data_IF_173038142337
#
_entry.id   IF_173038142337
#
_cell.length_a   1.000
_cell.length_b   1.000
_cell.length_c   1.000
_cell.angle_alpha   90.00
_cell.angle_beta   90.00
_cell.angle_gamma   90.00
#
_symmetry.space_group_name_H-M   'P 1'
#
loop_
_entity.id
_entity.type
_entity.pdbx_description
1 polymer ?
#
# COMPACT_ATOMS: atom_id res chain seq x y z
N UNK A 1 -6.51 -0.87 31.07
CA UNK A 1 -7.93 -0.33 30.70
C UNK A 1 -8.41 -0.84 29.42
N UNK A 2 -9.20 -1.76 29.05
CA UNK A 2 -9.97 -2.65 27.74
C UNK A 2 -10.93 -1.62 27.03
N UNK A 3 -10.62 -0.90 26.19
CA UNK A 3 -11.30 -0.33 24.96
C UNK A 3 -11.76 -1.32 24.41
N UNK A 4 -13.27 -2.11 24.49
CA UNK A 4 -14.02 -2.88 23.91
C UNK A 4 -14.31 -1.93 22.97
N UNK A 5 -14.36 -1.06 22.01
CA UNK A 5 -14.69 -0.55 20.94
C UNK A 5 -15.39 -1.71 20.24
N UNK A 6 -16.36 -1.50 20.24
CA UNK A 6 -17.78 -2.23 19.62
C UNK A 6 -17.46 -1.98 17.85
N UNK A 7 -17.24 -2.58 16.97
CA UNK A 7 -17.17 -2.06 15.35
C UNK A 7 -18.73 -1.75 15.31
N UNK A 8 -19.14 -0.83 15.53
CA UNK A 8 -20.78 -0.27 15.21
C UNK A 8 -20.54 1.06 14.77
N UNK A 9 -19.22 1.21 14.02
CA UNK A 9 -18.94 2.61 13.04
C UNK A 9 -19.66 2.31 12.07
N UNK A 10 -20.32 3.43 11.62
CA UNK A 10 -21.48 3.39 10.55
C UNK A 10 -20.53 4.51 9.09
N UNK A 11 -20.10 3.50 8.42
CA UNK A 11 -19.78 4.25 6.98
C UNK A 11 -20.77 5.35 6.78
N UNK A 12 -19.63 6.16 6.02
CA UNK A 12 -20.46 7.68 5.57
C UNK A 12 -20.71 7.13 3.80
N UNK A 13 -22.00 6.93 3.55
CA UNK A 13 -22.26 6.42 2.12
C UNK A 13 -22.02 7.97 1.20
N UNK A 14 -21.47 8.10 -0.06
CA UNK A 14 -20.79 7.00 -0.89
C UNK A 14 -19.82 6.56 -0.17
N UNK A 15 -18.87 5.87 -0.61
CA UNK A 15 -17.93 5.14 -0.39
C UNK A 15 -16.68 4.90 -2.04
N UNK A 16 -15.67 5.26 -1.39
CA UNK A 16 -14.55 5.58 -2.86
C UNK A 16 -13.85 4.47 -1.90
N UNK A 17 -13.05 3.83 -2.96
CA UNK A 17 -12.31 2.71 -2.49
C UNK A 17 -10.71 2.72 -3.83
N UNK A 18 -9.97 3.19 -2.64
CA UNK A 18 -8.74 3.31 -4.25
C UNK A 18 -7.35 2.60 -3.27
N UNK A 19 -6.47 1.68 -4.36
CA UNK A 19 -4.89 1.16 -3.65
C UNK A 19 -3.68 1.23 -4.50
N UNK A 20 -2.97 0.66 -4.30
CA UNK A 20 -1.53 0.99 -5.11
C UNK A 20 -1.22 2.30 -6.07
N UNK A 21 -1.14 3.59 -4.94
CA UNK A 21 -1.07 4.44 -5.44
C UNK A 21 0.68 4.74 -5.72
N UNK A 22 1.82 4.08 -4.43
CA UNK A 22 3.24 3.99 -4.45
C UNK A 22 3.55 5.51 -4.28
N UNK A 23 3.19 6.65 -4.19
CA UNK A 23 3.09 7.89 -3.94
C UNK A 23 4.67 8.50 -3.72
N UNK A 24 5.71 8.97 -4.44
CA UNK A 24 7.03 8.83 -4.14
C UNK A 24 7.46 8.16 -5.33
N UNK A 25 7.10 6.85 -5.54
CA UNK A 25 7.50 5.89 -6.31
C UNK A 25 7.88 6.58 -7.95
N UNK A 26 8.72 6.03 -8.67
CA UNK A 26 9.17 6.02 -10.22
C UNK A 26 8.00 5.91 -11.15
N UNK A 27 7.01 4.52 -10.73
CA UNK A 27 5.65 4.13 -11.67
C UNK A 27 4.37 5.16 -11.02
N UNK A 28 4.60 5.88 -10.03
CA UNK A 28 3.29 6.35 -9.24
C UNK A 28 2.57 7.37 -10.28
N UNK A 29 1.39 7.29 -10.82
CA UNK A 29 0.81 8.45 -11.57
C UNK A 29 0.26 9.45 -10.09
N UNK A 30 1.07 10.03 -9.50
CA UNK A 30 0.44 10.77 -8.15
C UNK A 30 -0.12 12.06 -8.96
N UNK A 31 0.39 12.41 -10.01
CA UNK A 31 -0.62 13.72 -10.57
C UNK A 31 -1.66 13.36 -10.86
N UNK A 32 -2.04 12.07 -11.61
CA UNK A 32 -3.53 11.96 -12.19
C UNK A 32 -4.69 11.66 -10.69
N UNK A 33 -3.82 10.95 -9.80
CA UNK A 33 -4.21 11.06 -8.39
C UNK A 33 -5.05 12.00 -7.93
N UNK A 34 -4.14 12.95 -7.71
CA UNK A 34 -4.47 13.82 -7.33
C UNK A 34 -4.98 14.90 -7.56
N UNK A 35 -5.55 15.15 -9.33
CA UNK A 35 -6.47 15.37 -10.25
C UNK A 35 -7.79 14.70 -9.99
N UNK A 36 -7.83 13.17 -10.01
CA UNK A 36 -8.72 12.48 -9.10
C UNK A 36 -9.43 12.83 -8.09
N UNK A 37 -8.65 13.28 -6.83
CA UNK A 37 -8.95 13.89 -5.60
C UNK A 37 -9.54 14.91 -5.75
N UNK A 38 -9.00 16.33 -6.37
CA UNK A 38 -9.70 17.64 -6.61
C UNK A 38 -10.94 17.36 -7.33
N UNK A 39 -11.03 16.75 -8.38
CA UNK A 39 -12.47 15.96 -9.15
C UNK A 39 -13.45 15.78 -8.09
N UNK A 40 -13.04 14.62 -7.47
CA UNK A 40 -14.01 14.44 -6.09
C UNK A 40 -14.73 15.16 -5.12
N UNK A 41 -13.65 16.31 -4.85
CA UNK A 41 -14.30 17.51 -4.18
C UNK A 41 -15.04 18.22 -5.02
N UNK A 42 -14.87 18.42 -6.14
CA UNK A 42 -16.29 19.46 -6.96
C UNK A 42 -17.31 18.51 -7.21
N UNK A 43 -17.41 16.97 -7.20
CA UNK A 43 -18.92 15.88 -6.88
C UNK A 43 -19.75 17.01 -5.67
N UNK A 44 -21.36 17.24 -6.42
CA UNK A 44 -22.29 17.42 -5.67
C UNK A 44 -23.04 16.52 -4.70
N UNK A 45 -23.89 16.68 -3.65
CA UNK A 45 -24.52 15.52 -3.20
C UNK A 45 -25.66 14.79 -3.66
N UNK A 46 -26.21 15.79 -4.52
CA UNK A 46 -27.14 15.26 -5.61
C UNK A 46 -26.39 14.55 -6.79
N UNK A 47 -25.32 14.38 -6.58
CA UNK A 47 -24.58 13.48 -7.83
C UNK A 47 -24.05 14.45 -9.16
N UNK A 48 -23.44 13.91 -9.82
CA UNK A 48 -22.97 14.02 -11.29
C UNK A 48 -23.46 12.82 -12.05
N UNK A 49 -24.29 13.30 -12.84
CA UNK A 49 -24.35 12.06 -14.31
C UNK A 49 -22.99 12.17 -14.88
N UNK A 50 -22.09 11.05 -15.26
CA UNK A 50 -21.91 10.55 -16.20
C UNK A 50 -22.08 9.34 -17.07
N UNK A 51 -21.85 9.78 -18.19
CA UNK A 51 -21.92 8.74 -19.33
C UNK A 51 -20.94 7.27 -19.08
N UNK A 52 -21.19 6.32 -18.83
CA UNK A 52 -20.51 5.19 -18.23
C UNK A 52 -21.01 3.61 -19.58
N UNK A 53 -20.05 3.62 -20.11
CA UNK A 53 -20.29 2.55 -21.67
C UNK A 53 -21.55 2.48 -22.49
N UNK A 54 -22.37 4.15 -22.65
CA UNK A 54 -24.05 4.35 -23.05
C UNK A 54 -24.83 4.24 -21.67
N UNK A 55 -24.36 3.77 -20.16
CA UNK A 55 -25.52 4.46 -19.41
C UNK A 55 -25.41 5.56 -18.32
N UNK A 56 -26.09 6.09 -18.39
CA UNK A 56 -25.79 7.20 -17.10
C UNK A 56 -25.67 6.35 -16.13
N UNK A 57 -24.70 7.02 -14.89
CA UNK A 57 -24.19 6.59 -14.22
C UNK A 57 -24.30 8.04 -13.09
N UNK A 58 -24.65 8.34 -11.62
CA UNK A 58 -24.81 9.11 -11.10
C UNK A 58 -23.87 8.90 -10.11
N UNK A 59 -22.68 9.63 -10.03
CA UNK A 59 -21.64 9.75 -9.04
C UNK A 59 -21.48 10.71 -8.07
N UNK A 60 -21.93 11.06 -6.74
CA UNK A 60 -22.41 11.84 -6.05
C UNK A 60 -21.02 11.86 -5.07
N UNK A 61 -20.77 12.78 -4.16
CA UNK A 61 -19.48 13.24 -3.49
C UNK A 61 -19.73 11.79 -2.25
N UNK A 62 -17.98 11.77 -2.34
CA UNK A 62 -17.96 10.28 -1.30
C UNK A 62 -18.13 10.97 0.18
N UNK A 63 -19.07 10.28 1.29
CA UNK A 63 -18.94 10.12 2.17
C UNK A 63 -17.68 9.44 3.47
N UNK A 64 -17.15 8.33 2.78
CA UNK A 64 -15.57 7.86 3.17
C UNK A 64 -14.96 7.61 2.08
N UNK A 65 -13.72 8.00 2.15
CA UNK A 65 -12.57 7.29 0.94
C UNK A 65 -11.41 6.54 1.84
N UNK A 66 -11.54 4.93 1.49
CA UNK A 66 -11.19 4.15 1.65
C UNK A 66 -9.60 4.12 0.91
N UNK A 67 -8.14 4.08 1.90
CA UNK A 67 -6.85 4.23 0.81
C UNK A 67 -6.46 2.65 1.20
N UNK A 68 -6.68 1.92 0.23
CA UNK A 68 -6.73 0.06 0.31
C UNK A 68 -5.31 -0.08 0.46
N UNK A 69 -4.13 0.61 1.00
CA UNK A 69 -2.99 -0.14 0.77
C UNK A 69 -2.03 0.63 0.41
N UNK A 70 -0.96 0.45 0.03
CA UNK A 70 0.44 0.61 -1.12
C UNK A 70 0.41 2.02 -1.26
N UNK A 71 -0.25 2.85 -0.69
CA UNK A 71 -0.07 3.98 -1.05
C UNK A 71 1.23 5.16 -0.96
N UNK A 72 1.92 4.66 0.16
CA UNK A 72 3.54 5.05 0.13
C UNK A 72 3.94 3.76 -0.36
N UNK A 73 5.30 4.55 -0.93
CA UNK A 73 6.41 3.84 -1.59
C UNK A 73 7.27 4.12 -0.63
N UNK A 74 7.56 3.16 -0.04
CA UNK A 74 9.14 3.44 1.33
C UNK A 74 9.73 2.63 1.09
N UNK A 75 9.39 1.87 0.14
CA UNK A 75 10.73 0.09 0.07
C UNK A 75 11.66 0.63 -1.40
N UNK A 76 10.54 1.14 -2.37
CA UNK A 76 11.40 1.90 -3.63
C UNK A 76 11.21 3.09 -4.05
N UNK A 77 11.50 4.13 -3.25
CA UNK A 77 11.44 5.61 -3.41
C UNK A 77 11.69 5.85 -4.41
N UNK A 78 11.51 7.03 -5.57
CA UNK A 78 12.51 7.67 -6.05
C UNK A 78 13.35 7.99 -6.18
N UNK A 79 14.53 7.48 -7.06
CA UNK A 79 16.05 7.95 -6.86
C UNK A 79 16.70 7.30 -5.08
N UNK A 80 15.85 6.57 -4.54
CA UNK A 80 15.89 6.04 -3.04
C UNK A 80 16.16 7.06 -1.90
N UNK A 81 15.24 8.36 -2.71
CA UNK A 81 14.51 9.52 -1.51
C UNK A 81 13.93 9.45 -1.15
N UNK A 82 13.22 8.74 0.07
CA UNK A 82 11.97 8.90 0.83
C UNK A 82 11.51 10.69 1.02
N UNK A 83 12.06 11.54 0.82
CA UNK A 83 11.61 13.10 0.10
C UNK A 83 11.12 13.16 -1.16
N UNK A 84 10.83 12.05 -1.76
CA UNK A 84 10.14 12.44 -3.01
C UNK A 84 8.52 11.99 -2.12
N UNK A 85 8.49 10.95 -1.71
CA UNK A 85 7.30 10.76 -0.84
C UNK A 85 6.88 11.78 -0.15
N UNK A 86 7.81 12.05 1.06
CA UNK A 86 7.22 13.39 1.59
C UNK A 86 6.76 14.02 0.80
N UNK A 87 7.54 14.67 -0.27
CA UNK A 87 6.92 15.85 -0.91
C UNK A 87 5.47 15.31 -1.38
N UNK A 88 5.33 14.03 -1.98
CA UNK A 88 3.91 13.89 -2.70
C UNK A 88 3.00 13.18 -1.93
N UNK A 89 3.23 13.00 -0.47
CA UNK A 89 2.44 12.74 0.29
C UNK A 89 2.12 13.78 1.05
N UNK A 90 2.84 15.12 1.18
CA UNK A 90 2.08 16.45 1.55
C UNK A 90 0.95 17.14 0.44
N UNK A 91 1.55 17.15 -0.33
CA UNK A 91 0.35 17.61 -1.38
C UNK A 91 -0.98 16.79 -1.72
N UNK A 92 -1.08 15.47 -1.59
CA UNK A 92 -1.88 14.29 -1.81
C UNK A 92 -2.59 14.72 -0.35
N UNK A 93 -2.26 15.14 0.56
CA UNK A 93 -2.94 15.02 2.27
C UNK A 93 -3.75 16.44 2.34
N UNK A 94 -3.32 17.04 1.53
CA UNK A 94 -3.49 18.41 1.56
C UNK A 94 -4.84 18.64 0.96
N UNK A 95 -4.82 18.34 -0.36
CA UNK A 95 -6.37 18.00 -1.22
C UNK A 95 -7.27 17.02 -0.35
N UNK A 96 -6.91 15.83 0.27
CA UNK A 96 -7.62 15.53 1.29
C UNK A 96 -8.31 15.37 2.05
N UNK A 97 -7.38 16.90 2.79
CA UNK A 97 -8.01 17.14 4.07
C UNK A 97 -8.93 18.43 3.67
N UNK A 98 -9.17 18.81 2.23
CA UNK A 98 -10.27 20.04 2.13
C UNK A 98 -11.41 19.09 1.96
N UNK A 99 -11.50 17.86 1.62
CA UNK A 99 -12.80 17.03 1.82
C UNK A 99 -13.83 17.10 3.06
N UNK A 100 -15.12 16.67 2.49
CA UNK A 100 -15.64 16.22 3.62
C UNK A 100 -16.37 15.49 3.57
N UNK A 101 -15.16 14.42 4.06
CA UNK A 101 -15.10 13.10 4.08
C UNK A 101 -14.25 12.07 5.11
N UNK A 102 -14.71 11.18 4.96
CA UNK A 102 -13.85 9.93 6.45
C UNK A 102 -12.66 9.78 5.52
N UNK A 103 -12.11 9.32 6.48
CA UNK A 103 -10.53 8.80 5.09
C UNK A 103 -10.18 7.65 6.21
N UNK A 104 -10.19 5.86 5.69
CA UNK A 104 -10.00 5.05 6.31
C UNK A 104 -8.70 4.89 5.35
N UNK A 105 -7.27 4.54 6.24
CA UNK A 105 -6.29 4.18 5.27
C UNK A 105 -5.97 2.54 5.87
N UNK A 106 -5.87 1.62 5.77
CA UNK A 106 -5.76 0.27 5.70
C UNK A 106 -4.06 0.49 5.12
N UNK A 107 -3.35 -0.08 5.82
CA UNK A 107 -1.81 -0.16 6.26
C UNK A 107 -1.21 -1.14 4.98
N UNK A 108 -1.00 -0.98 3.57
CA UNK A 108 -0.32 -2.14 3.09
C UNK A 108 1.02 -2.56 3.14
N UNK A 109 1.79 -3.11 2.06
CA UNK A 109 3.35 -3.81 3.04
C UNK A 109 4.31 -2.60 2.44
N UNK A 110 4.30 -1.98 1.60
CA UNK A 110 4.95 -0.51 1.39
C UNK A 110 4.85 0.79 2.38
N UNK A 111 3.73 0.55 3.25
CA UNK A 111 3.18 1.82 4.13
C UNK A 111 3.56 1.23 5.57
N UNK A 112 4.10 0.70 5.81
CA UNK A 112 4.60 -0.84 7.50
C UNK A 112 4.98 0.81 8.68
N UNK A 113 5.72 1.79 7.86
CA UNK A 113 6.01 2.58 8.60
C UNK A 113 5.37 3.22 9.85
N UNK A 114 4.36 3.59 8.69
CA UNK A 114 2.81 3.85 9.34
C UNK A 114 2.28 3.69 10.63
N UNK A 115 2.71 2.40 10.90
CA UNK A 115 2.42 1.82 12.21
C UNK A 115 3.25 2.20 13.40
N UNK A 116 4.54 2.92 13.66
CA UNK A 116 4.74 4.01 14.54
C UNK A 116 4.66 5.05 14.79
N UNK A 117 4.15 5.83 13.24
CA UNK A 117 3.37 7.31 13.23
C UNK A 117 2.00 6.53 14.44
N UNK A 118 1.26 5.63 14.61
CA UNK A 118 0.07 5.60 15.30
C UNK A 118 0.27 5.31 16.57
N UNK A 119 1.52 4.76 16.82
CA UNK A 119 1.85 4.74 18.18
C UNK A 119 2.33 6.33 18.97
N UNK A 120 3.19 7.03 18.14
CA UNK A 120 3.42 8.36 18.18
C UNK A 120 2.23 9.24 18.44
N UNK A 121 1.50 9.19 17.55
CA UNK A 121 -0.18 9.92 17.76
C UNK A 121 -1.04 9.68 18.87
N UNK A 122 -1.10 8.29 18.79
CA UNK A 122 -1.40 8.09 20.51
C UNK A 122 -0.87 8.28 22.07
N UNK A 123 0.48 8.35 21.59
CA UNK A 123 1.30 8.89 23.07
C UNK A 123 0.82 10.38 23.70
N UNK A 124 0.64 11.07 22.04
CA UNK A 124 0.56 12.76 22.21
C UNK A 124 -1.19 12.94 22.22
N UNK A 125 -1.99 11.85 22.37
CA UNK A 125 -3.51 12.30 22.48
C UNK A 125 -4.00 13.11 21.46
N UNK A 126 -3.73 12.62 19.83
CA UNK A 126 -3.95 13.06 18.52
C UNK A 126 -4.51 11.74 18.18
N UNK A 127 -5.92 11.91 18.13
CA UNK A 127 -6.80 11.03 17.90
C UNK A 127 -7.28 10.89 16.35
N UNK A 128 -6.97 12.89 16.13
CA UNK A 128 -7.49 13.30 14.76
C UNK A 128 -6.73 13.97 14.17
N UNK A 129 -5.81 13.44 13.01
CA UNK A 129 -4.95 14.48 12.06
C UNK A 129 -5.90 15.17 11.13
N UNK A 130 -6.81 15.32 10.83
CA UNK A 130 -7.93 15.85 9.62
C UNK A 130 -8.57 17.79 10.67
N UNK A 131 -8.34 18.56 9.69
CA UNK A 131 -8.84 19.74 10.03
C UNK A 131 -10.13 19.76 9.67
N UNK A 132 -10.80 18.97 8.54
CA UNK A 132 -12.06 18.66 7.80
C UNK A 132 -12.92 18.17 8.92
N UNK A 133 -14.29 18.41 8.47
CA UNK A 133 -15.45 17.76 9.01
C UNK A 133 -14.93 15.98 9.43
N UNK A 134 -15.09 15.34 8.23
CA UNK A 134 -14.45 14.15 8.46
C UNK A 134 -13.12 13.64 9.45
N UNK A 135 -13.52 12.46 9.97
CA UNK A 135 -12.98 11.24 10.89
C UNK A 135 -11.20 10.85 9.96
N UNK A 136 -10.10 10.83 10.25
CA UNK A 136 -8.85 9.49 9.54
C UNK A 136 -8.77 8.88 10.87
N UNK A 137 -8.70 7.74 10.03
CA UNK A 137 -8.86 6.46 10.94
C UNK A 137 -7.55 5.17 10.41
N UNK A 138 -6.57 5.04 11.03
CA UNK A 138 -5.71 3.81 10.17
C UNK A 138 -6.02 2.73 11.13
N UNK A 139 -5.93 1.28 10.30
CA UNK A 139 -6.29 0.46 10.40
C UNK A 139 -4.99 -0.47 9.44
N UNK A 140 -4.89 -1.80 10.32
CA UNK A 140 -3.52 -2.70 9.90
C UNK A 140 -4.31 -3.23 8.77
N UNK A 141 -3.86 -3.85 8.14
CA UNK A 141 -4.28 -4.99 6.77
C UNK A 141 -5.61 -4.97 6.38
N UNK A 142 -6.44 -4.99 7.39
CA UNK A 142 -8.22 -5.01 7.15
C UNK A 142 -9.13 -3.91 7.59
N UNK A 143 -9.84 -3.32 7.26
CA UNK A 143 -11.09 -2.90 7.69
C UNK A 143 -12.28 -3.50 7.46
N UNK A 144 -13.40 -4.15 8.07
CA UNK A 144 -12.90 -3.74 9.80
C UNK A 144 -12.09 -4.66 10.39
N UNK A 145 -11.82 -4.45 11.83
CA UNK A 145 -10.38 -5.19 12.47
C UNK A 145 -11.06 -6.92 12.93
N UNK A 146 -10.63 -7.49 12.64
CA UNK A 146 -10.64 -8.89 13.65
C UNK A 146 -11.16 -8.90 15.15
N UNK A 147 -12.20 -9.45 15.35
CA UNK A 147 -12.68 -9.24 16.62
C UNK A 147 -11.46 -10.40 17.56
N UNK A 148 -10.68 -9.44 18.56
CA UNK A 148 -9.72 -9.94 19.20
C UNK A 148 -10.45 -11.41 20.18
N UNK A 149 -9.45 -12.55 20.57
CA UNK A 149 -9.79 -13.52 20.57
C UNK A 149 -10.70 -14.99 19.75
N UNK A 150 -11.25 -14.29 18.47
CA UNK A 150 -12.04 -15.03 17.59
C UNK A 150 -11.00 -15.36 16.00
N UNK A 151 -10.48 -14.60 15.83
CA UNK A 151 -9.60 -14.80 14.85
C UNK A 151 -10.54 -14.18 13.63
N UNK A 152 -12.09 -13.90 13.93
CA UNK A 152 -12.88 -13.66 12.91
C UNK A 152 -13.06 -12.33 12.04
N UNK A 153 -13.35 -12.27 11.27
CA UNK A 153 -13.47 -10.84 10.35
C UNK A 153 -15.31 -10.95 10.39
N UNK A 154 -15.94 -9.81 10.76
CA UNK A 154 -17.25 -9.33 10.46
C UNK A 154 -17.52 -8.06 9.79
N UNK A 155 -18.10 -7.92 8.51
CA UNK A 155 -17.93 -7.28 7.77
C UNK A 155 -18.58 -5.75 7.91
N UNK A 156 -18.39 -4.71 7.25
CA UNK A 156 -19.09 -3.96 7.43
C UNK A 156 -20.83 -3.92 6.30
N UNK A 157 -21.74 -3.43 7.17
CA UNK A 157 -23.27 -3.59 6.28
C UNK A 157 -22.59 -1.83 5.29
N UNK A 158 -23.01 -1.93 4.07
CA UNK A 158 -23.11 -0.87 3.06
C UNK A 158 -23.75 -0.65 2.49
N UNK A 159 -24.82 -0.07 2.40
CA UNK A 159 -26.11 0.37 1.26
C UNK A 159 -27.51 -0.16 1.70
N UNK A 160 -28.45 0.57 1.14
CA UNK A 160 -29.78 -0.40 1.48
C UNK A 160 -30.23 -1.82 1.97
N UNK A 161 -29.28 -2.88 1.04
CA UNK A 161 -28.93 -3.89 1.17
C UNK A 161 -28.49 -4.85 2.16
N UNK A 162 -28.06 -3.82 3.16
CA UNK A 162 -26.63 -4.22 3.96
C UNK A 162 -25.52 -5.12 3.18
N UNK A 163 -25.53 -5.46 2.62
CA UNK A 163 -24.06 -6.22 1.77
C UNK A 163 -23.04 -5.97 2.99
N UNK A 164 -22.58 -7.08 3.13
CA UNK A 164 -21.35 -6.93 4.02
C UNK A 164 -19.70 -6.90 3.42
N UNK A 165 -19.32 -5.89 3.39
CA UNK A 165 -17.59 -5.70 3.15
C UNK A 165 -16.51 -5.61 3.96
N UNK A 166 -15.90 -6.75 2.93
CA UNK A 166 -14.29 -6.49 3.79
C UNK A 166 -13.45 -5.78 2.84
N UNK A 167 -12.22 -5.04 3.33
CA UNK A 167 -11.34 -4.19 2.96
C UNK A 167 -10.09 -4.92 3.56
N UNK A 168 -9.00 -5.05 2.22
CA UNK A 168 -7.98 -6.03 3.05
C UNK A 168 -6.71 -5.28 1.35
N UNK A 169 -5.70 -4.96 1.92
CA UNK A 169 -5.09 -4.93 1.30
C UNK A 169 -4.44 -5.86 -0.28
N UNK A 170 -4.65 -7.23 0.21
CA UNK A 170 -4.10 -8.10 -0.65
C UNK A 170 -3.12 -8.87 -0.78
N UNK A 171 -1.82 -8.35 -0.18
CA UNK A 171 -0.66 -8.89 0.05
C UNK A 171 -0.61 -10.04 1.05
N UNK A 172 -2.02 -10.26 2.15
CA UNK A 172 -2.00 -11.67 2.56
C UNK A 172 -2.63 -12.51 1.65
N UNK A 173 -2.45 -12.80 0.91
CA UNK A 173 -2.64 -13.68 0.09
C UNK A 173 -0.85 -14.48 -0.78
N UNK A 174 -0.32 -13.55 -0.28
CA UNK A 174 0.93 -13.62 -0.50
C UNK A 174 1.91 -15.25 0.28
N UNK A 175 2.31 -15.91 -0.73
CA UNK A 175 2.96 -17.65 0.08
C UNK A 175 4.23 -17.23 0.43
N UNK A 176 4.90 -16.57 0.02
CA UNK A 176 6.45 -15.98 1.05
C UNK A 176 6.34 -14.88 1.67
N UNK A 177 6.27 -15.08 2.75
CA UNK A 177 6.09 -13.97 4.03
C UNK A 177 6.74 -14.14 5.25
N UNK A 178 8.17 -14.81 4.82
CA UNK A 178 8.91 -15.51 5.99
C UNK A 178 9.63 -14.37 6.71
N UNK A 179 10.02 -12.88 6.55
CA UNK A 179 10.35 -12.48 7.54
C UNK A 179 8.91 -11.81 8.43
N UNK A 180 7.26 -11.74 8.11
CA UNK A 180 6.59 -11.39 8.28
C UNK A 180 6.23 -12.69 9.70
N UNK A 181 6.17 -13.77 9.20
CA UNK A 181 5.83 -15.41 10.08
C UNK A 181 6.70 -15.20 11.35
N UNK A 182 8.44 -14.64 10.77
CA UNK A 182 8.95 -14.06 12.25
C UNK A 182 8.91 -13.64 12.83
N UNK A 183 8.58 -11.86 12.18
CA UNK A 183 7.74 -11.12 13.28
C UNK A 183 6.88 -11.94 14.08
N UNK A 184 5.93 -12.23 13.41
CA UNK A 184 4.84 -12.46 14.02
C UNK A 184 5.04 -13.43 15.28
N UNK A 185 5.73 -14.52 14.91
CA UNK A 185 6.12 -15.28 16.07
C UNK A 185 7.07 -14.60 17.51
N UNK A 186 7.87 -14.03 16.35
CA UNK A 186 8.40 -13.27 17.86
C UNK A 186 7.47 -12.09 18.67
N UNK A 187 6.44 -11.39 17.69
CA UNK A 187 5.68 -10.53 18.40
C UNK A 187 4.54 -11.29 19.27
N UNK A 188 4.90 -12.03 19.42
CA UNK A 188 3.34 -13.37 20.18
C UNK A 188 4.50 -13.87 21.30
N UNK A 189 6.02 -14.15 20.82
CA UNK A 189 7.05 -14.63 22.48
C UNK A 189 6.99 -13.68 23.08
N UNK A 190 7.23 -12.11 22.61
CA UNK A 190 7.74 -11.27 23.11
C UNK A 190 6.57 -10.08 23.35
N UNK A 191 5.57 -10.59 23.70
CA UNK A 191 4.29 -9.99 23.72
C UNK A 191 4.16 -7.79 23.44
N UNK A 192 4.90 -8.02 22.51
CA UNK A 192 5.35 -6.79 21.94
C UNK A 192 5.57 -6.74 20.40
N UNK A 193 5.21 -5.52 20.12
CA UNK A 193 5.39 -5.85 18.32
C UNK A 193 6.75 -5.63 17.93
N UNK A 194 6.98 -7.05 17.48
CA UNK A 194 8.62 -6.67 16.48
C UNK A 194 8.15 -6.79 15.02
N UNK A 195 8.68 -5.88 14.61
CA UNK A 195 9.10 -6.16 13.09
C UNK A 195 10.96 -6.44 12.68
N UNK A 196 10.65 -7.71 11.90
CA UNK A 196 11.96 -7.74 11.24
C UNK A 196 12.03 -7.63 9.73
N UNK A 197 12.08 -6.63 9.11
CA UNK A 197 12.49 -6.21 7.60
C UNK A 197 14.10 -5.72 7.62
N UNK A 198 14.89 -6.79 7.43
CA UNK A 198 16.15 -5.84 7.36
C UNK A 198 16.18 -5.05 5.91
N UNK A 199 15.54 -5.44 4.92
CA UNK A 199 15.48 -4.65 3.93
C UNK A 199 15.21 -3.14 3.81
N UNK A 200 13.71 -3.14 4.59
CA UNK A 200 13.49 -1.65 5.36
C UNK A 200 14.39 -1.02 6.39
N UNK A 201 14.92 -1.87 7.17
CA UNK A 201 15.87 -1.49 8.16
C UNK A 201 17.27 -0.43 7.64
N UNK A 202 17.46 -1.57 6.55
CA UNK A 202 18.79 -0.90 5.52
C UNK A 202 18.42 0.45 5.06
N UNK A 203 16.94 0.93 4.08
CA UNK A 203 16.34 1.52 3.63
C UNK A 203 16.08 2.69 4.73
N UNK A 204 16.11 2.72 5.94
CA UNK A 204 15.87 3.97 7.22
C UNK A 204 17.20 4.51 6.86
N UNK A 205 18.03 3.78 7.15
CA UNK A 205 19.66 4.06 7.06
C UNK A 205 20.21 4.69 6.10
N UNK A 206 19.76 4.25 5.31
CA UNK A 206 19.99 4.71 3.53
C UNK A 206 19.49 5.89 3.84
N UNK A 207 18.12 6.64 3.89
CA UNK A 207 17.71 7.84 3.93
C UNK A 207 17.85 8.79 5.48
N UNK A 208 18.96 8.23 5.98
CA UNK A 208 19.12 9.39 6.82
C UNK A 208 20.18 10.54 6.26
N UNK A 209 19.73 11.50 6.98
CA UNK A 209 20.33 13.36 6.21
C UNK A 209 22.26 13.18 5.44
N UNK A 210 22.60 12.18 6.78
CA UNK A 210 23.93 12.38 6.28
C UNK A 210 23.96 10.80 5.27
N UNK A 211 23.78 10.17 5.36
CA UNK A 211 23.56 9.33 4.67
C UNK A 211 23.68 9.48 2.90
N UNK A 212 22.16 10.14 2.99
CA UNK A 212 21.43 10.55 1.75
C UNK A 212 22.78 11.54 1.09
N UNK A 213 23.08 12.54 1.59
CA UNK A 213 24.25 13.57 1.78
C UNK A 213 25.82 13.19 0.84
N UNK A 214 26.14 12.14 1.69
CA UNK A 214 27.19 11.50 1.28
C UNK A 214 27.19 10.45 0.32
N UNK A 215 26.18 10.22 -0.03
CA UNK A 215 26.65 8.42 -1.01
C UNK A 215 25.63 9.33 -2.46
N UNK A 216 26.97 9.78 -3.35
CA UNK A 216 27.09 9.71 -4.33
C UNK A 216 25.90 9.58 -5.09
N UNK A 217 26.08 10.36 -6.68
CA UNK A 217 24.16 10.12 -7.53
C UNK A 217 24.93 8.87 -8.06
N UNK A 218 24.52 7.29 -7.59
CA UNK A 218 25.57 6.14 -7.75
C UNK A 218 24.17 5.91 -9.09
N UNK A 219 24.76 6.04 -10.17
CA UNK A 219 23.95 5.44 -11.38
C UNK A 219 24.62 4.80 -12.01
N UNK A 220 26.35 4.94 -11.88
CA UNK A 220 27.21 3.79 -12.48
C UNK A 220 28.41 3.70 -11.59
N UNK A 221 28.14 4.58 -10.05
CA UNK A 221 29.40 4.28 -9.03
C UNK A 221 29.02 3.03 -8.40
N UNK A 222 27.90 2.57 -8.62
CA UNK A 222 27.58 1.15 -7.58
C UNK A 222 28.58 0.11 -7.85
N UNK A 223 28.83 -0.28 -8.98
CA UNK A 223 30.14 -1.37 -9.22
C UNK A 223 31.37 -0.77 -8.71
N UNK A 224 31.73 -0.22 -9.02
CA UNK A 224 33.09 0.60 -8.57
C UNK A 224 32.80 0.57 -7.00
N UNK A 225 32.06 1.28 -6.71
CA UNK A 225 31.91 1.60 -4.94
C UNK A 225 31.87 0.19 -4.40
N UNK A 226 31.44 -0.89 -4.57
CA UNK A 226 31.22 -2.71 -4.36
C UNK A 226 32.94 -3.35 -4.73
N UNK A 227 33.76 -2.90 -5.81
CA UNK A 227 34.87 -3.24 -5.90
C UNK A 227 35.97 -2.27 -4.98
N UNK A 228 35.75 -0.97 -4.95
CA UNK A 228 36.18 -0.20 -3.55
C UNK A 228 35.99 -0.89 -1.51
N UNK A 229 34.59 -1.59 -1.90
CA UNK A 229 34.72 -1.51 -0.60
C UNK A 229 35.22 -2.74 -0.19
N UNK A 230 34.99 -3.76 -1.48
CA UNK A 230 35.75 -5.30 -1.30
C UNK A 230 37.93 -4.39 -1.14
N UNK A 231 38.22 -3.83 -1.95
CA UNK A 231 39.55 -3.10 -1.55
C UNK A 231 39.51 -2.93 -0.55
N UNK A 232 39.17 -1.95 -0.05
CA UNK A 232 38.95 -1.13 1.42
C UNK A 232 39.35 -2.39 2.64
N UNK A 233 37.91 -3.11 2.59
CA UNK A 233 37.94 -4.43 3.67
C UNK A 233 39.23 -5.56 3.27
N UNK A 234 40.08 -5.79 2.10
CA UNK A 234 41.62 -6.35 1.66
C UNK A 234 42.56 -5.57 2.23
N UNK A 235 42.27 -4.26 1.85
CA UNK A 235 43.85 -3.48 2.41
C UNK A 235 43.92 -2.99 4.17
N UNK A 236 42.52 -3.28 4.45
CA UNK A 236 42.03 -3.29 6.03
C UNK A 236 42.61 -4.49 6.77
N UNK A 237 42.18 -5.75 5.90
CA UNK A 237 42.78 -6.82 6.48
C UNK A 237 44.23 -6.96 6.57
N UNK A 238 45.04 -6.38 5.01
CA UNK A 238 46.41 -6.73 5.24
C UNK A 238 46.95 -6.04 6.12
N UNK A 239 46.81 -4.56 6.34
CA UNK A 239 47.46 -3.26 7.17
C UNK A 239 47.30 -3.51 8.72
N UNK A 240 45.87 -4.32 9.31
CA UNK A 240 45.31 -4.29 10.56
C UNK A 240 45.74 -5.20 10.76
N UNK A 241 45.52 -6.63 10.14
CA UNK A 241 45.83 -8.26 10.86
C UNK A 241 46.69 -8.14 12.13
N UNK A 242 47.40 -7.61 12.02
CA UNK A 242 48.61 -7.95 13.50
C UNK A 242 48.65 -6.38 14.37
N UNK A 243 47.62 -5.69 14.09
CA UNK A 243 47.30 -4.36 14.95
C UNK A 243 46.30 -5.08 16.05
N UNK A 244 47.09 -4.93 17.48
CA UNK A 244 45.88 -5.00 18.44
C UNK A 244 44.46 -4.10 18.53
N UNK A 245 43.36 -4.73 18.95
CA UNK A 245 42.31 -3.89 18.58
C UNK A 245 41.89 -3.05 19.81
N UNK A 246 42.74 -2.83 20.83
CA UNK A 246 42.44 -2.03 21.92
C UNK A 246 43.74 -1.35 21.77
N UNK A 247 45.03 -0.98 20.80
CA UNK A 247 45.86 -0.22 20.59
C UNK A 247 44.82 1.24 20.05
N UNK A 248 45.89 1.98 20.18
CA UNK A 248 45.05 3.84 19.44
C UNK A 248 44.63 3.51 17.98
N UNK A 249 45.47 2.83 17.48
CA UNK A 249 45.29 2.72 15.80
C UNK A 249 44.33 1.81 15.51
N UNK A 250 44.36 0.42 16.34
CA UNK A 250 43.07 -0.26 16.37
C UNK A 250 41.55 0.04 16.59
N UNK A 251 41.60 0.92 17.80
CA UNK A 251 40.32 1.79 17.55
C UNK A 251 40.12 2.72 16.71
N UNK A 252 41.27 3.86 16.52
CA UNK A 252 40.91 4.83 15.04
C UNK A 252 40.60 3.90 14.03
N UNK A 253 41.10 2.67 13.74
CA UNK A 253 40.31 2.06 12.20
C UNK A 253 38.94 1.42 12.64
N UNK A 254 39.16 0.88 13.77
CA UNK A 254 37.36 0.52 13.80
C UNK A 254 36.78 1.62 14.10
N UNK A 255 37.04 2.49 14.46
CA UNK A 255 35.61 3.60 14.41
C UNK A 255 35.28 4.55 12.73
N UNK A 256 36.46 4.73 12.24
CA UNK A 256 36.66 4.43 10.87
C UNK A 256 35.85 3.21 9.82
N UNK A 257 36.35 2.58 10.04
CA UNK A 257 35.61 1.11 9.44
C UNK A 257 33.90 1.28 9.86
N UNK A 258 33.56 1.71 11.13
CA UNK A 258 32.10 1.13 11.57
C UNK A 258 31.63 2.60 10.70
N UNK A 259 32.10 3.54 10.80
CA UNK A 259 31.55 4.50 10.51
C UNK A 259 31.13 4.91 8.43
N UNK A 260 32.22 4.00 7.86
CA UNK A 260 32.20 3.91 7.01
C UNK A 260 30.53 2.53 6.46
N UNK A 261 31.08 1.32 7.62
CA UNK A 261 30.40 0.33 7.06
C UNK A 261 28.31 1.14 7.14
N UNK A 262 28.21 2.25 8.92
CA UNK A 262 27.04 2.22 8.72
C UNK A 262 26.48 3.42 7.88
N UNK A 263 27.30 4.38 6.90
CA UNK A 263 26.82 5.38 6.41
C UNK A 263 26.26 4.37 4.89
N UNK A 264 27.86 3.37 4.20
CA UNK A 264 27.64 2.93 2.98
C UNK A 264 26.58 1.79 2.91
N UNK A 265 26.88 0.78 3.79
CA UNK A 265 26.55 -0.03 3.58
C UNK A 265 25.07 -0.38 3.51
N UNK A 266 24.36 0.13 4.18
CA UNK A 266 23.01 0.60 3.76
C UNK A 266 22.52 1.08 2.15
N UNK A 267 23.19 1.76 1.54
CA UNK A 267 22.94 2.15 0.25
C UNK A 267 23.11 1.22 -0.43
N UNK A 268 24.47 0.68 -0.79
CA UNK A 268 24.89 -0.46 -1.56
C UNK A 268 23.74 -1.64 -1.07
N UNK A 269 22.89 -2.35 -0.12
CA UNK A 269 21.95 -3.18 0.18
C UNK A 269 20.78 -2.72 -0.53
N UNK A 270 20.23 -1.39 -0.21
CA UNK A 270 19.00 -0.67 -0.67
C UNK A 270 18.80 -1.30 -2.47
N UNK A 271 20.29 -0.42 -3.01
CA UNK A 271 20.57 -0.40 -4.66
C UNK A 271 20.42 -1.82 -4.69
N UNK A 272 21.17 -2.89 -4.31
CA UNK A 272 21.33 -4.49 -4.66
C UNK A 272 20.11 -5.17 -4.70
N UNK A 273 19.44 -4.63 -3.69
CA UNK A 273 17.75 -5.13 -3.40
C UNK A 273 17.43 -5.06 -4.59
N UNK A 274 16.97 -3.93 -4.63
CA UNK A 274 16.16 -2.74 -5.99
C UNK A 274 16.71 -3.49 -7.03
N UNK A 275 17.71 -3.68 -7.90
CA UNK A 275 18.41 -4.11 -8.34
C UNK A 275 18.08 -5.89 -8.85
N UNK A 276 18.29 -6.61 -7.87
CA UNK A 276 17.89 -8.20 -7.82
C UNK A 276 16.42 -8.11 -8.09
N UNK A 277 15.84 -7.03 -6.98
CA UNK A 277 14.44 -7.60 -7.48
C UNK A 277 13.79 -7.03 -8.49
N UNK A 278 14.08 -5.79 -9.38
CA UNK A 278 14.07 -5.23 -10.59
C UNK A 278 14.54 -6.76 -11.89
N UNK A 279 14.89 -7.46 -11.81
CA UNK A 279 15.56 -8.53 -12.41
C UNK A 279 15.48 -9.95 -11.99
N UNK A 280 14.89 -10.11 -11.21
CA UNK A 280 14.01 -11.19 -10.80
C UNK A 280 13.07 -11.65 -11.83
N UNK A 281 12.88 -13.00 -12.92
CA UNK A 281 11.99 -13.37 -13.50
C UNK A 281 10.84 -12.99 -13.46
N UNK A 282 10.18 -12.67 -14.32
CA UNK A 282 8.50 -12.91 -14.10
C UNK A 282 7.83 -14.02 -13.63
N UNK A 283 8.75 -15.11 -14.33
CA UNK A 283 8.39 -16.28 -13.83
C UNK A 283 8.27 -16.63 -12.25
N UNK A 284 9.63 -16.29 -11.39
CA UNK A 284 9.61 -16.27 -10.17
C UNK A 284 8.47 -14.94 -9.18
N UNK A 285 8.51 -13.90 -10.06
CA UNK A 285 7.48 -13.15 -9.40
C UNK A 285 6.29 -12.94 -10.79
N UNK A 286 4.95 -13.36 -11.10
CA UNK A 286 4.29 -12.82 -11.52
C UNK A 286 3.82 -11.56 -11.19
N UNK A 287 3.95 -10.44 -12.03
CA UNK A 287 3.25 -8.99 -11.42
C UNK A 287 2.13 -9.08 -12.33
N UNK A 288 0.52 -8.16 -11.94
CA UNK A 288 -0.44 -8.01 -12.75
C UNK A 288 -1.24 -8.93 -12.07
N UNK A 289 -1.48 -9.77 -11.42
CA UNK A 289 -2.40 -11.15 -11.51
C UNK A 289 -3.50 -10.34 -11.59
N UNK A 290 -4.72 -11.64 -12.30
CA UNK A 290 -6.00 -10.70 -12.02
C UNK A 290 -6.72 -11.39 -10.83
N UNK A 291 -7.86 -11.11 -10.53
CA UNK A 291 -8.62 -11.26 -9.43
C UNK A 291 -8.79 -13.02 -9.01
N UNK A 292 -8.74 -13.51 -10.12
CA UNK A 292 -9.37 -14.90 -9.93
C UNK A 292 -8.02 -15.66 -9.63
N UNK A 293 -6.88 -15.54 -10.54
CA UNK A 293 -5.62 -15.93 -10.47
C UNK A 293 -5.39 -16.00 -8.94
N UNK A 294 -5.35 -14.66 -8.37
CA UNK A 294 -5.39 -14.49 -6.73
C UNK A 294 -5.94 -15.04 -6.33
N UNK A 295 -7.14 -15.45 -5.79
CA UNK A 295 -8.13 -16.01 -4.92
C UNK A 295 -7.89 -17.61 -5.63
N UNK A 296 -7.56 -18.17 -6.85
CA UNK A 296 -7.21 -19.56 -6.64
C UNK A 296 -6.06 -20.18 -6.67
N UNK A 297 -4.81 -19.38 -6.54
CA UNK A 297 -3.83 -20.34 -6.14
C UNK A 297 -3.79 -19.57 -4.61
N UNK A 298 -3.87 -18.22 -3.87
CA UNK A 298 -3.40 -17.60 -2.54
C UNK A 298 -4.47 -18.24 -1.60
N UNK A 299 -5.99 -17.42 -1.95
CA UNK A 299 -6.86 -17.94 -1.11
C UNK A 299 -7.65 -19.23 -0.57
N UNK A 300 -6.72 -20.06 0.33
CA UNK A 300 -7.31 -20.98 1.08
C UNK A 300 -8.67 -20.95 1.48
N UNK A 301 -9.27 -21.90 0.89
CA UNK A 301 -10.63 -21.61 2.04
C UNK A 301 -10.69 -21.62 3.09
N UNK A 302 -10.02 -22.57 4.19
CA UNK A 302 -9.96 -22.95 5.24
C UNK A 302 -9.67 -21.40 6.14
N UNK A 303 -8.51 -20.18 5.14
CA UNK A 303 -8.67 -19.44 6.12
C UNK A 303 -9.69 -18.23 5.67
N UNK A 304 -10.62 -18.46 4.85
CA UNK A 304 -12.07 -17.50 3.97
C UNK A 304 -13.03 -18.09 5.32
N UNK A 305 -12.89 -19.06 6.08
CA UNK A 305 -14.08 -19.81 6.88
C UNK A 305 -14.32 -18.46 7.59
N UNK A 306 -13.23 -17.91 8.47
CA UNK A 306 -13.20 -16.44 9.53
C UNK A 306 -13.72 -15.31 9.25
N UNK A 307 -13.54 -15.22 7.76
CA UNK A 307 -13.91 -14.25 6.61
C UNK A 307 -15.74 -13.83 6.82
N UNK A 308 -16.29 -13.17 7.52
CA UNK A 308 -18.09 -12.78 7.63
C UNK A 308 -18.21 -11.93 6.45
N UNK A 309 -18.46 -12.03 5.19
CA UNK A 309 -18.37 -10.73 4.49
C UNK A 309 -19.37 -11.11 3.01
N UNK A 310 -20.00 -10.61 2.52
CA UNK A 310 -20.66 -11.07 0.96
C UNK A 310 -19.79 -10.73 -0.20
N UNK A 311 -19.08 -9.58 0.28
CA UNK A 311 -17.82 -8.89 -0.73
C UNK A 311 -16.64 -8.76 -0.46
N UNK A 312 -15.59 -8.60 -0.31
CA UNK A 312 -14.42 -8.60 -0.44
C UNK A 312 -13.41 -8.07 -1.09
N UNK A 313 -13.13 -6.60 -0.77
CA UNK A 313 -12.63 -6.04 -1.68
C UNK A 313 -10.93 -5.75 -1.71
N UNK A 314 -9.95 -5.79 -2.52
CA UNK A 314 -8.70 -6.03 -2.03
C UNK A 314 -8.08 -5.21 -3.38
N UNK A 315 -6.47 -4.82 -2.69
CA UNK A 315 -5.37 -4.22 -4.49
C UNK A 315 -4.20 -5.39 -4.11
N UNK A 316 -2.88 -4.48 -3.87
CA UNK A 316 -1.86 -5.69 -4.25
C UNK A 316 -1.33 -5.70 -5.61
N UNK A 317 -2.54 -6.37 -6.55
CA UNK A 317 -1.59 -6.85 -7.46
C UNK A 317 -2.13 -6.08 -8.95
N UNK A 318 -2.13 -4.73 -8.49
CA UNK A 318 -2.30 -3.85 -9.92
C UNK A 318 -3.36 -3.78 -10.84
N UNK A 319 -3.88 -5.01 -11.07
CA UNK A 319 -4.73 -5.24 -11.82
C UNK A 319 -6.26 -5.26 -11.57
N UNK A 320 -6.99 -4.37 -11.97
CA UNK A 320 -8.55 -4.14 -11.97
C UNK A 320 -9.06 -5.09 -12.00
N UNK A 321 -9.82 -5.83 -11.18
CA UNK A 321 -11.10 -7.03 -11.65
C UNK A 321 -11.54 -7.66 -10.96
N UNK A 322 -12.63 -8.17 -10.87
CA UNK A 322 -13.31 -9.36 -10.23
C UNK A 322 -13.13 -10.58 -10.12
N UNK A 323 -13.68 -11.64 -8.90
CA UNK A 323 -13.92 -13.03 -9.51
C UNK A 323 -14.86 -13.09 -8.28
N UNK A 324 -16.41 -14.17 -8.69
CA UNK A 324 -16.91 -14.72 -8.15
C UNK A 324 -17.09 -16.15 -7.87
N UNK A 325 -16.90 -17.06 -6.98
CA UNK A 325 -16.82 -18.19 -6.31
C UNK A 325 -18.51 -18.77 -6.94
N UNK A 326 -18.42 -19.63 -7.94
CA UNK A 326 -19.81 -20.10 -7.93
C UNK A 326 -20.84 -18.75 -7.87
N UNK A 327 -21.16 -18.26 -8.63
CA UNK A 327 -22.68 -17.21 -8.73
C UNK A 327 -23.62 -17.70 -8.58
N UNK A 328 -23.98 -19.15 -9.06
CA UNK A 328 -25.02 -20.18 -8.58
C UNK A 328 -25.43 -20.01 -7.33
N UNK A 329 -24.73 -20.26 -6.37
CA UNK A 329 -24.54 -20.74 -4.85
C UNK A 329 -24.82 -19.27 -4.15
N UNK A 330 -25.13 -17.89 -4.39
CA UNK A 330 -24.57 -17.15 -3.64
C UNK A 330 -22.66 -16.61 -3.42
N UNK A 331 -22.14 -17.69 -3.79
CA UNK A 331 -20.74 -17.21 -3.79
C UNK A 331 -20.07 -15.76 -3.56
N UNK A 332 -19.22 -15.64 -2.63
CA UNK A 332 -18.56 -14.57 -2.61
C UNK A 332 -17.78 -13.74 -3.52
N UNK A 333 -18.28 -12.15 -3.87
CA UNK A 333 -17.77 -11.38 -4.79
C UNK A 333 -16.24 -10.77 -4.21
N UNK A 334 -15.31 -11.02 -4.87
CA UNK A 334 -14.27 -10.55 -4.81
C UNK A 334 -13.68 -9.61 -5.96
N UNK A 335 -13.57 -8.02 -5.46
CA UNK A 335 -12.81 -7.04 -6.04
C UNK A 335 -11.84 -6.41 -6.16
N UNK A 336 -10.68 -6.58 -7.43
CA UNK A 336 -9.82 -5.92 -7.23
C UNK A 336 -9.10 -4.92 -7.59
N UNK A 337 -9.23 -3.25 -6.55
CA UNK A 337 -9.61 -1.13 -6.96
C UNK A 337 -8.49 -1.63 -8.14
N UNK A 338 -7.75 -2.24 -8.62
CA UNK A 338 -6.82 -2.11 -9.38
C UNK A 338 -5.38 -1.43 -8.88
N UNK A 339 -5.00 -0.02 -9.28
CA UNK A 339 -4.08 0.71 -9.34
C UNK A 339 -3.70 2.27 -10.02
N UNK A 340 -2.68 2.93 -9.14
CA UNK A 340 -2.40 4.67 -9.44
C UNK A 340 -0.73 4.24 -9.82
N UNK A 341 -0.77 3.53 -10.55
CA UNK A 341 1.12 3.16 -11.12
C UNK A 341 0.63 3.19 -12.81
N UNK A 342 1.67 3.55 -13.27
CA UNK A 342 2.08 3.56 -14.56
C UNK A 342 2.69 1.35 -14.91
N UNK A 343 1.93 0.94 -15.79
CA UNK A 343 1.91 -0.30 -15.72
C UNK A 343 2.79 -0.84 -16.38
N UNK A 344 3.10 -1.65 -16.65
CA UNK A 344 4.24 -2.27 -17.72
C UNK A 344 3.58 -2.77 -18.95
N UNK A 345 4.58 -2.40 -20.23
CA UNK A 345 3.92 -2.94 -21.77
C UNK A 345 3.52 -4.47 -21.17
N UNK A 346 4.10 -5.38 -20.60
CA UNK A 346 3.93 -6.82 -20.52
C UNK A 346 2.27 -7.06 -19.25
N UNK A 347 2.14 -6.03 -18.49
CA UNK A 347 0.89 -6.08 -17.55
C UNK A 347 -0.44 -5.86 -18.60
N UNK A 348 0.23 -4.76 -19.67
CA UNK A 348 -1.55 -4.24 -20.44
C UNK A 348 -1.52 -5.33 -20.98
N UNK A 349 -0.32 -5.53 -21.89
CA UNK A 349 -0.36 -6.58 -23.29
C UNK A 349 -0.97 -7.94 -23.02
N UNK A 350 -0.09 -8.97 -21.67
CA UNK A 350 -0.18 -10.00 -21.58
C UNK A 350 -1.40 -10.64 -20.71
N UNK A 351 -1.63 -9.41 -19.31
CA UNK A 351 -2.42 -9.48 -18.51
C UNK A 351 -3.89 -8.46 -18.33
N UNK A 352 -4.09 -7.97 -19.64
CA UNK A 352 -4.89 -6.76 -19.63
C UNK A 352 -5.30 -5.61 -18.80
N UNK A 353 -4.07 -5.55 -18.07
CA UNK A 353 -4.24 -4.96 -16.50
C UNK A 353 -5.06 -2.92 -17.24
N UNK A 354 -5.56 -2.64 -15.68
CA UNK A 354 -5.82 -0.90 -15.99
C UNK A 354 -6.33 -0.28 -14.89
N UNK A 355 -5.27 0.73 -14.96
CA UNK A 355 -4.52 1.56 -14.36
C UNK A 355 -5.36 2.82 -14.02
N UNK A 356 -5.32 3.66 -12.96
CA UNK A 356 -6.25 5.04 -12.63
C UNK A 356 -7.32 4.52 -12.16
N UNK A 357 -7.63 3.44 -11.60
CA UNK A 357 -9.09 2.84 -10.83
C UNK A 357 -9.86 2.78 -9.80
N UNK A 358 -10.67 2.92 -9.64
CA UNK A 358 -11.40 3.12 -8.52
C UNK A 358 -12.59 2.24 -8.45
N UNK A 359 -13.14 1.93 -6.75
CA UNK A 359 -14.65 1.66 -6.87
C UNK A 359 -15.33 2.60 -6.16
N UNK A 360 -16.50 2.79 -6.94
CA UNK A 360 -17.40 3.07 -6.27
C UNK A 360 -18.63 2.41 -5.43
N UNK A 361 -19.33 2.65 -4.46
CA UNK A 361 -19.94 1.92 -3.54
C UNK A 361 -20.89 3.00 -3.05
N UNK A 362 -22.47 2.94 -3.33
CA UNK A 362 -23.47 3.69 -3.12
C UNK A 362 -24.18 3.14 -2.39
N UNK A 363 -26.08 2.88 -1.76
CA UNK A 363 -26.88 2.38 -1.43
C UNK A 363 -27.52 1.18 -2.31
N UNK A 364 -27.50 1.73 -3.57
CA UNK A 364 -27.92 0.88 -4.55
C UNK A 364 -26.95 0.66 -5.94
N UNK A 365 -25.55 1.15 -5.57
CA UNK A 365 -25.00 0.94 -6.56
C UNK A 365 -23.49 0.72 -6.23
N UNK A 366 -22.88 -0.17 -7.21
CA UNK A 366 -21.37 -0.80 -7.20
C UNK A 366 -20.67 -0.64 -8.76
N UNK A 367 -19.48 -0.04 -8.77
CA UNK A 367 -19.31 0.05 -9.96
C UNK A 367 -17.52 0.09 -9.69
N UNK A 368 -16.86 -1.00 -10.15
CA UNK A 368 -15.23 -0.80 -10.77
C UNK A 368 -15.02 0.06 -11.95
N UNK A 369 -14.17 1.80 -11.50
CA UNK A 369 -14.42 2.59 -12.53
C UNK A 369 -13.10 2.86 -13.13
N UNK A 370 -13.05 3.52 -14.20
CA UNK A 370 -11.69 4.29 -14.68
C UNK A 370 -11.30 5.63 -14.74
N UNK A 371 -10.84 5.79 -13.94
CA UNK A 371 -10.61 7.58 -14.00
C UNK A 371 -9.71 7.81 -14.91
N UNK A 372 -10.67 9.19 -15.90
CA UNK A 372 -9.59 9.50 -17.10
C UNK A 372 -9.85 11.11 -16.96
N UNK A 373 -9.24 12.17 -16.93
CA UNK A 373 -8.99 13.56 -16.76
C UNK A 373 -9.78 14.08 -18.22
N UNK A 374 -9.77 13.80 -19.28
CA UNK A 374 -10.57 13.91 -20.48
C UNK A 374 -11.65 13.45 -20.73
N UNK A 375 -12.14 12.48 -20.28
CA UNK A 375 -13.25 11.72 -20.30
C UNK A 375 -14.12 12.44 -19.49
N UNK A 376 -13.51 12.52 -17.91
CA UNK A 376 -14.28 12.89 -17.28
C UNK A 376 -14.87 14.44 -17.15
N UNK A 377 -13.68 15.46 -17.95
CA UNK A 377 -14.45 16.61 -18.89
C UNK A 377 -14.89 16.55 -19.57
N UNK A 378 -15.30 15.80 -20.67
CA UNK A 378 -16.59 15.87 -21.43
C UNK A 378 -17.93 15.25 -20.51
N UNK A 379 -17.75 14.91 -19.68
CA UNK A 379 -19.11 14.32 -18.98
C UNK A 379 -19.08 12.86 -19.07
N UNK A 380 -17.84 11.90 -19.39
CA UNK A 380 -17.81 10.33 -19.44
C UNK A 380 -17.21 9.68 -18.38
N UNK A 381 -17.19 8.77 -18.50
CA UNK A 381 -16.43 7.91 -17.10
C UNK A 381 -16.31 6.88 -17.72
N UNK A 382 -15.36 5.64 -17.49
CA UNK A 382 -14.75 4.41 -17.94
C UNK A 382 -15.53 3.18 -17.28
N UNK A 383 -16.49 2.57 -17.29
CA UNK A 383 -16.91 1.22 -16.93
C UNK A 383 -16.32 0.41 -16.66
N UNK A 384 -15.64 -0.43 -15.95
CA UNK A 384 -14.78 -1.65 -15.79
C UNK A 384 -16.10 -2.66 -15.65
N UNK A 385 -16.80 -2.75 -14.82
CA UNK A 385 -17.46 -3.37 -14.37
C UNK A 385 -18.81 -2.83 -13.31
N UNK A 386 -19.80 -3.11 -14.18
CA UNK A 386 -21.06 -2.75 -12.84
C UNK A 386 -21.64 -4.40 -12.45
N UNK A 387 -22.03 -4.33 -11.08
CA UNK A 387 -22.03 -5.33 -10.24
C UNK A 387 -23.77 -4.76 -9.07
N UNK A 388 -24.67 -4.19 -9.91
CA UNK A 388 -25.40 -4.04 -9.89
C UNK A 388 -26.40 -5.63 -10.20
N UNK A 389 -25.85 -6.75 -10.57
CA UNK A 389 -26.62 -8.12 -10.47
C UNK A 389 -26.11 -8.46 -9.47
N UNK A 390 -24.97 -8.31 -8.78
CA UNK A 390 -25.04 -8.80 -7.13
C UNK A 390 -25.40 -8.19 -5.90
N UNK A 391 -26.13 -6.91 -6.36
CA UNK A 391 -26.82 -6.20 -5.37
C UNK A 391 -28.16 -6.67 -5.78
N UNK A 392 -28.35 -7.27 -6.65
CA UNK A 392 -30.45 -7.64 -6.45
C UNK A 392 -30.65 -8.93 -6.01
N UNK A 393 -29.19 -9.45 -6.33
CA UNK A 393 -29.24 -10.88 -4.74
C UNK A 393 -29.34 -11.05 -2.84
#
# INVERSE_FOLDING_TARGET
>A
MRNTEGNNEKIREPVIVVSDVHLGGKSSNCRDFRDFLEWLNTLSDKGTSLNCNGNKVNIKKPGTAILLGDILELWDPKEDDRNYVTRDVLATISILNTGDYDIIYIIGNHDEDLLDLKKVLRKKGIEHINRGKGAFKIFYRSYPKTKEGTGKVKGIAIGKKKKRYIFLHGHQFDRFQVFYKISRFLSKKLNKQIRIDPIDWFQDLANVSFTKNIGMKLNGSTLIFCLLFVLYGLAGYYWFKDTPIGSGSGILWTVISSFFVLTILPKVVTFLNTEIWRRMPGTVVKKCKCAEEVIKERYVDKKGEKIDADIIVFGHTHNAGYYQKEPEKNGRLFINTGCWVKLSKRCIEKEAAIANTFLYIDAESLYLLKWDKEKVAKGEIECIKDFQDVLSQ
#
